data_IF_389944164956
#
_entry.id   IF_389944164956
#
_cell.length_a   1.000
_cell.length_b   1.000
_cell.length_c   1.000
_cell.angle_alpha   90.00
_cell.angle_beta   90.00
_cell.angle_gamma   90.00
#
_symmetry.space_group_name_H-M   'P 1'
#
loop_
_entity.id
_entity.type
_entity.pdbx_description
1 polymer ?
#
# COMPACT_ATOMS: atom_id res chain seq x y z
N UNK A 1 -13.71 18.03 9.88
CA UNK A 1 -13.31 16.58 10.51
C UNK A 1 -14.38 16.33 11.32
N UNK A 2 -14.78 15.21 11.55
CA UNK A 2 -16.11 14.93 12.19
C UNK A 2 -15.11 14.13 13.05
N UNK A 3 -15.96 14.08 14.12
CA UNK A 3 -15.50 13.68 15.73
C UNK A 3 -16.05 12.46 15.73
N UNK A 4 -17.16 11.55 15.09
CA UNK A 4 -17.75 10.70 14.89
C UNK A 4 -16.73 9.56 13.97
N UNK A 5 -15.94 9.88 12.43
CA UNK A 5 -15.13 9.64 12.14
C UNK A 5 -13.76 9.55 12.98
N UNK A 6 -13.73 9.79 13.58
CA UNK A 6 -12.09 10.36 14.39
C UNK A 6 -12.31 8.96 15.51
N UNK A 7 -13.31 9.01 16.33
CA UNK A 7 -13.81 7.74 16.93
C UNK A 7 -13.72 6.30 16.29
N UNK A 8 -14.44 6.45 15.12
CA UNK A 8 -14.37 4.99 13.88
C UNK A 8 -12.65 5.08 13.85
N UNK A 9 -12.05 5.64 13.63
CA UNK A 9 -10.87 5.48 13.18
C UNK A 9 -9.96 4.73 14.36
N UNK A 10 -9.70 5.63 15.74
CA UNK A 10 -9.29 5.12 17.05
C UNK A 10 -9.80 3.80 17.31
N UNK A 11 -11.42 3.17 17.13
CA UNK A 11 -11.72 1.82 17.43
C UNK A 11 -11.14 0.90 16.48
N UNK A 12 -11.14 1.31 15.36
CA UNK A 12 -10.55 0.74 14.45
C UNK A 12 -8.93 0.00 14.68
N UNK A 13 -7.72 0.81 14.68
CA UNK A 13 -6.31 1.19 15.11
C UNK A 13 -6.60 0.15 16.56
N UNK A 14 -7.46 0.43 17.30
CA UNK A 14 -7.39 -0.59 18.69
C UNK A 14 -7.81 -2.33 18.35
N UNK A 15 -9.10 -2.38 17.37
CA UNK A 15 -9.31 -3.79 16.91
C UNK A 15 -7.97 -4.18 16.24
N UNK A 16 -7.35 -3.31 15.39
CA UNK A 16 -6.44 -3.67 14.48
C UNK A 16 -5.28 -4.37 15.74
N UNK A 17 -4.74 -3.80 17.01
CA UNK A 17 -4.13 -3.99 17.83
C UNK A 17 -4.45 -5.39 18.52
N UNK A 18 -5.63 -5.94 18.02
CA UNK A 18 -6.11 -6.55 19.15
C UNK A 18 -6.29 -7.96 18.54
N UNK A 19 -6.13 -8.08 17.18
CA UNK A 19 -6.35 -8.64 16.35
C UNK A 19 -7.60 -9.15 15.31
N UNK A 20 -8.56 -8.19 15.70
CA UNK A 20 -9.79 -8.40 15.43
C UNK A 20 -10.06 -8.02 14.28
N UNK A 21 -9.79 -8.80 13.23
CA UNK A 21 -9.75 -8.13 11.54
C UNK A 21 -11.30 -7.98 11.36
N UNK A 22 -12.42 -8.06 11.66
CA UNK A 22 -13.35 -7.60 11.13
C UNK A 22 -14.36 -6.53 11.68
N UNK A 23 -13.54 -6.70 12.97
CA UNK A 23 -14.16 -5.29 14.15
C UNK A 23 -13.61 -4.13 13.52
N UNK A 24 -11.90 -4.49 12.96
CA UNK A 24 -10.94 -3.17 12.65
C UNK A 24 -11.27 -2.57 11.00
N UNK A 25 -11.70 -3.67 10.27
CA UNK A 25 -11.61 -3.58 8.56
C UNK A 25 -13.30 -2.28 9.02
N UNK A 26 -14.48 -3.08 9.88
CA UNK A 26 -15.50 -1.86 10.06
C UNK A 26 -15.34 -0.68 10.20
N UNK A 27 -14.61 -0.50 11.23
CA UNK A 27 -14.69 0.63 11.62
C UNK A 27 -13.96 1.79 11.51
N UNK A 28 -12.73 0.98 10.22
CA UNK A 28 -11.85 1.68 9.77
C UNK A 28 -12.86 2.31 8.24
N UNK A 29 -13.66 1.73 7.94
CA UNK A 29 -14.45 1.28 7.01
C UNK A 29 -15.65 2.41 7.08
N UNK A 30 -16.24 2.45 8.24
CA UNK A 30 -17.06 3.78 8.75
C UNK A 30 -16.53 4.98 8.76
N UNK A 31 -14.65 5.11 9.30
CA UNK A 31 -14.62 6.42 9.59
C UNK A 31 -14.08 6.88 8.03
N UNK A 32 -14.04 6.16 6.65
CA UNK A 32 -13.79 6.55 5.57
C UNK A 32 -15.00 6.96 5.13
N UNK A 33 -15.77 6.38 4.91
CA UNK A 33 -17.00 6.70 4.59
C UNK A 33 -17.95 8.27 5.35
N UNK A 34 -17.69 8.06 6.61
CA UNK A 34 -17.81 9.70 7.13
C UNK A 34 -17.10 10.51 7.15
N UNK A 35 -15.73 10.49 6.60
CA UNK A 35 -14.96 11.33 6.48
C UNK A 35 -14.23 11.36 5.19
N UNK A 36 -14.65 11.17 4.05
CA UNK A 36 -13.92 10.69 2.63
C UNK A 36 -12.68 11.23 2.12
N UNK A 37 -12.39 12.99 2.93
CA UNK A 37 -10.98 12.98 2.77
C UNK A 37 -10.19 12.92 4.47
N UNK A 38 -10.57 11.57 4.87
CA UNK A 38 -9.62 11.72 5.57
C UNK A 38 -8.48 10.52 5.82
N UNK A 39 -7.33 11.19 4.90
CA UNK A 39 -6.43 10.16 4.50
C UNK A 39 -5.46 9.52 5.80
N UNK A 40 -5.91 9.28 6.43
CA UNK A 40 -5.09 8.82 7.39
C UNK A 40 -5.94 7.18 7.94
N UNK A 41 -7.33 7.87 7.96
CA UNK A 41 -8.26 6.36 8.18
C UNK A 41 -8.18 5.58 6.78
N UNK A 42 -8.13 6.16 5.57
CA UNK A 42 -8.23 5.52 3.95
C UNK A 42 -6.34 4.40 4.38
N UNK A 43 -5.51 4.91 5.04
CA UNK A 43 -4.33 4.25 5.27
C UNK A 43 -4.46 3.13 6.11
N UNK A 44 -5.13 3.86 7.14
CA UNK A 44 -5.47 2.75 8.52
C UNK A 44 -6.04 1.59 7.47
N UNK A 45 -7.17 1.85 6.76
CA UNK A 45 -8.43 0.84 6.50
C UNK A 45 -7.38 -0.13 5.07
N UNK A 46 -6.81 0.81 4.59
CA UNK A 46 -5.48 -0.13 3.26
C UNK A 46 -4.91 -1.51 3.81
N UNK A 47 -4.03 -0.68 5.01
CA UNK A 47 -2.70 -1.73 5.80
C UNK A 47 -3.48 -2.70 6.49
N UNK A 48 -4.89 -2.50 7.31
CA UNK A 48 -5.58 -3.45 7.43
C UNK A 48 -5.58 -4.42 6.34
N UNK A 49 -6.90 -4.20 5.77
CA UNK A 49 -7.03 -5.58 4.50
C UNK A 49 -5.37 -5.86 4.03
N UNK A 50 -4.41 -5.62 3.93
CA UNK A 50 -2.97 -5.98 3.73
C UNK A 50 -2.65 -6.97 4.77
N UNK A 51 -2.80 -6.26 6.44
CA UNK A 51 -2.23 -7.33 6.88
C UNK A 51 -3.08 -8.49 6.70
N UNK A 52 -4.27 -8.32 6.69
CA UNK A 52 -5.22 -9.55 6.50
C UNK A 52 -5.16 -10.51 5.10
N UNK A 53 -4.38 -9.84 3.88
CA UNK A 53 -4.15 -10.67 3.08
C UNK A 53 -5.11 -10.13 1.38
N UNK A 54 -5.90 -8.92 2.11
CA UNK A 54 -6.82 -8.43 1.13
C UNK A 54 -6.10 -7.33 0.32
N UNK A 55 -4.77 -7.85 -0.07
CA UNK A 55 -4.19 -6.89 -1.48
C UNK A 55 -4.99 -5.94 -2.52
N UNK A 56 -5.71 -6.65 -2.75
CA UNK A 56 -6.52 -5.86 -4.41
C UNK A 56 -7.34 -5.28 -3.42
N UNK A 57 -8.33 -5.74 -2.32
CA UNK A 57 -9.24 -4.23 -1.69
C UNK A 57 -8.39 -2.86 -0.94
N UNK A 58 -7.13 -3.60 -0.54
CA UNK A 58 -6.37 -2.60 0.28
C UNK A 58 -5.87 -1.09 -0.74
N UNK A 59 -5.58 -2.04 -2.22
CA UNK A 59 -5.50 -1.46 -3.69
C UNK A 59 -6.32 -0.30 -3.52
N UNK A 60 -7.50 -0.94 -3.79
CA UNK A 60 -8.82 -0.12 -4.43
C UNK A 60 -9.12 1.07 -3.60
N UNK A 61 -9.18 0.47 -2.02
CA UNK A 61 -9.25 1.85 -1.22
C UNK A 61 -7.86 2.97 -0.99
N UNK A 62 -6.78 2.69 -1.58
CA UNK A 62 -6.24 3.62 -1.60
C UNK A 62 -6.15 4.24 -3.58
N UNK A 63 -6.33 3.81 -4.34
CA UNK A 63 -6.78 4.15 -5.49
C UNK A 63 -8.14 5.23 -5.94
N UNK A 64 -9.01 4.82 -4.98
CA UNK A 64 -9.74 5.60 -4.24
C UNK A 64 -9.83 6.91 -3.74
N UNK A 65 -8.62 7.17 -2.93
CA UNK A 65 -8.26 7.93 -2.14
C UNK A 65 -6.94 8.90 -3.25
N UNK A 66 -6.54 8.68 -4.56
CA UNK A 66 -5.65 9.30 -5.13
C UNK A 66 -6.79 10.27 -5.99
N UNK A 67 -8.04 10.27 -6.54
CA UNK A 67 -8.80 10.43 -7.49
C UNK A 67 -9.49 11.90 -6.60
N UNK A 68 -9.23 12.19 -5.47
CA UNK A 68 -9.88 13.06 -4.46
C UNK A 68 -8.99 13.52 -3.88
N UNK A 69 -9.37 14.78 -4.25
CA UNK A 69 -8.96 16.19 -3.75
C UNK A 69 -8.40 16.23 -2.54
N UNK A 70 -6.94 15.54 -3.01
CA UNK A 70 -6.21 15.35 -1.14
C UNK A 70 -5.25 16.56 -1.67
N UNK A 71 -4.13 17.19 -0.17
CA UNK A 71 -3.39 18.06 0.33
C UNK A 71 -2.28 17.05 -0.44
N UNK A 72 -1.31 17.84 -0.93
CA UNK A 72 0.21 17.57 -1.69
C UNK A 72 0.61 16.54 -0.74
N UNK A 73 0.84 17.11 0.68
CA UNK A 73 1.58 16.07 1.47
C UNK A 73 0.91 14.80 1.64
N UNK A 74 -0.38 14.72 1.52
CA UNK A 74 -1.25 13.58 1.85
C UNK A 74 -1.24 12.84 0.77
N UNK A 75 -1.28 13.40 -0.73
CA UNK A 75 -0.91 12.93 -2.03
C UNK A 75 0.43 11.78 -1.54
N UNK A 76 1.48 11.92 -1.45
CA UNK A 76 2.89 11.34 -0.80
C UNK A 76 2.67 10.11 -0.37
N UNK A 77 1.71 10.40 1.08
CA UNK A 77 1.30 9.31 1.64
C UNK A 77 0.84 8.50 1.08
N UNK A 78 -0.17 8.12 -0.07
CA UNK A 78 -0.92 7.93 -0.78
C UNK A 78 0.01 6.82 -1.60
N UNK A 79 0.40 7.85 -2.57
CA UNK A 79 1.27 6.82 -3.12
C UNK A 79 2.55 6.26 -2.10
N UNK A 80 3.29 6.39 -1.40
CA UNK A 80 3.88 5.45 -0.98
C UNK A 80 3.53 4.20 -0.21
N UNK A 81 1.93 4.83 0.22
CA UNK A 81 1.22 3.52 0.47
C UNK A 81 1.07 2.12 -0.28
N UNK A 82 0.66 3.12 -1.27
CA UNK A 82 -0.17 2.27 -2.84
C UNK A 82 1.13 1.49 -3.34
N UNK A 83 2.54 1.85 -3.38
CA UNK A 83 3.95 1.38 -3.59
C UNK A 83 4.25 -0.16 -2.79
N UNK A 84 3.72 0.34 -1.47
CA UNK A 84 4.27 -0.64 -0.46
C UNK A 84 3.40 -1.71 -0.04
N UNK A 85 1.84 -1.20 -0.81
CA UNK A 85 0.88 -2.25 -0.73
C UNK A 85 1.13 -3.22 -2.26
N UNK A 86 1.38 -2.84 -3.55
CA UNK A 86 1.85 -3.48 -4.89
C UNK A 86 2.67 -4.34 -4.35
N UNK A 87 3.74 -3.73 -3.67
CA UNK A 87 5.37 -4.43 -3.33
C UNK A 87 4.69 -6.00 -2.92
N UNK A 88 4.22 -5.89 -1.92
CA UNK A 88 3.60 -6.66 -0.67
C UNK A 88 3.05 -7.67 -1.54
N UNK A 89 1.69 -7.22 -2.76
CA UNK A 89 0.79 -7.77 -3.51
C UNK A 89 1.93 -8.96 -4.72
N UNK A 90 3.20 -7.93 -4.53
CA UNK A 90 4.24 -8.79 -5.96
C UNK A 90 3.87 -8.42 -7.33
N UNK A 91 3.32 -7.13 -7.19
CA UNK A 91 3.31 -6.18 -8.59
C UNK A 91 4.48 -5.10 -8.37
N UNK A 92 5.77 -6.07 -8.68
CA UNK A 92 6.46 -4.82 -8.36
C UNK A 92 7.28 -4.01 -9.48
N UNK A 93 6.36 -4.19 -10.57
CA UNK A 93 6.34 -2.84 -12.06
C UNK A 93 5.14 -1.56 -11.23
N UNK A 94 4.16 -1.75 -10.85
CA UNK A 94 3.56 -0.98 -10.64
C UNK A 94 3.72 -0.43 -9.28
N UNK A 95 4.36 -1.26 -8.48
CA UNK A 95 4.87 -0.84 -7.14
C UNK A 95 5.79 0.44 -7.76
N UNK A 96 6.89 0.12 -8.43
CA UNK A 96 7.79 1.19 -8.44
C UNK A 96 7.39 2.20 -9.41
N UNK A 97 6.48 2.39 -10.08
CA UNK A 97 5.95 3.42 -10.87
C UNK A 97 5.31 4.06 -9.61
N UNK A 98 4.30 3.38 -8.59
CA UNK A 98 3.98 4.19 -7.77
C UNK A 98 4.98 5.06 -6.60
N UNK A 99 5.78 4.71 -6.45
CA UNK A 99 6.96 4.82 -5.59
C UNK A 99 7.64 6.42 -6.74
N UNK A 100 7.82 6.27 -8.03
CA UNK A 100 8.36 7.46 -8.73
C UNK A 100 6.95 8.46 -8.11
N UNK A 101 6.28 8.45 -8.23
CA UNK A 101 5.44 9.40 -7.38
C UNK A 101 5.46 10.39 -6.65
N UNK A 102 6.42 9.41 -5.97
CA UNK A 102 6.65 10.02 -4.40
C UNK A 102 8.11 10.88 -4.34
N UNK A 103 9.52 10.20 -5.36
CA UNK A 103 10.73 11.06 -6.02
C UNK A 103 10.43 12.68 -5.22
N UNK A 104 9.56 13.16 -5.64
CA UNK A 104 9.30 14.86 -5.76
C UNK A 104 8.74 15.09 -4.74
N UNK A 105 8.07 14.33 -3.76
CA UNK A 105 8.47 14.62 -2.40
C UNK A 105 9.04 14.28 -1.36
N UNK A 106 10.14 15.66 -0.91
CA UNK A 106 11.15 15.18 -0.38
C UNK A 106 10.96 14.59 1.21
N UNK A 107 9.52 14.15 1.62
CA UNK A 107 9.29 13.62 2.75
C UNK A 107 8.77 12.30 2.71
N UNK A 108 8.54 11.85 1.57
CA UNK A 108 8.57 10.71 1.30
C UNK A 108 9.73 9.86 0.01
N UNK A 109 10.67 10.89 -0.08
CA UNK A 109 11.56 10.36 -1.17
C UNK A 109 12.46 9.12 -0.77
N UNK A 110 12.38 9.16 0.80
CA UNK A 110 13.96 7.80 1.74
C UNK A 110 12.85 6.50 1.37
N UNK A 111 11.01 6.80 1.92
CA UNK A 111 10.66 6.19 1.62
C UNK A 111 10.06 4.96 0.66
N UNK A 112 10.12 5.77 -0.46
CA UNK A 112 9.90 5.26 -1.66
C UNK A 112 11.62 4.97 -2.21
N UNK A 113 12.63 5.45 -2.19
CA UNK A 113 13.84 5.18 -2.36
C UNK A 113 14.26 3.22 -1.71
N UNK A 114 13.84 3.53 -0.43
CA UNK A 114 13.71 1.94 0.55
C UNK A 114 12.85 1.42 -0.06
N UNK A 115 11.73 1.43 -0.25
CA UNK A 115 10.88 0.00 -1.29
C UNK A 115 10.97 -0.15 -2.51
N UNK A 116 11.89 0.73 -3.64
CA UNK A 116 12.49 0.38 -4.87
C UNK A 116 13.81 -0.38 -4.33
N UNK A 117 14.67 -0.22 -3.31
CA UNK A 117 15.67 -0.99 -3.27
C UNK A 117 15.01 -2.49 -2.51
N UNK A 118 14.17 -2.66 -1.79
CA UNK A 118 13.21 -3.89 -1.28
C UNK A 118 12.56 -4.55 -2.84
N UNK A 119 12.62 -3.86 -3.24
CA UNK A 119 11.92 -4.71 -4.85
C UNK A 119 12.66 -4.94 -6.00
N UNK A 120 14.07 -4.21 -5.55
CA UNK A 120 15.09 -4.30 -6.75
C UNK A 120 15.68 -5.90 -5.97
N UNK A 121 15.82 -5.71 -4.40
CA UNK A 121 16.30 -6.79 -3.64
C UNK A 121 15.45 -8.23 -3.79
N UNK A 122 13.98 -8.12 -4.23
CA UNK A 122 13.42 -9.42 -4.13
C UNK A 122 13.66 -9.47 -5.72
N UNK A 123 13.94 -8.80 -6.68
CA UNK A 123 13.84 -9.03 -8.36
C UNK A 123 15.46 -9.58 -7.98
N UNK A 124 16.50 -9.18 -7.75
CA UNK A 124 17.58 -10.06 -7.77
C UNK A 124 17.35 -11.36 -7.39
N UNK A 125 16.73 -11.63 -6.54
CA UNK A 125 16.36 -12.87 -6.08
C UNK A 125 15.74 -13.68 -7.06
N UNK A 126 14.50 -12.73 -8.02
CA UNK A 126 13.56 -13.58 -8.28
C UNK A 126 14.35 -13.77 -9.83
N UNK A 127 15.86 -12.98 -10.42
CA UNK A 127 16.22 -12.76 -11.62
C UNK A 127 17.12 -14.13 -11.47
N UNK A 128 17.46 -14.44 -10.27
CA UNK A 128 18.39 -15.45 -10.24
C UNK A 128 17.34 -16.85 -10.27
N UNK A 129 16.56 -16.83 -9.11
CA UNK A 129 15.33 -17.81 -9.51
C UNK A 129 14.47 -18.07 -11.08
N UNK A 130 14.83 -17.03 -12.25
CA UNK A 130 14.08 -16.84 -13.36
C UNK A 130 15.11 -17.47 -13.79
N UNK A 131 16.32 -17.19 -13.60
CA UNK A 131 17.44 -17.65 -14.68
C UNK A 131 17.90 -19.23 -14.62
N UNK A 132 17.24 -19.48 -12.72
CA UNK A 132 17.28 -21.28 -12.77
C UNK A 132 16.22 -21.93 -13.11
N UNK A 133 15.32 -21.04 -12.79
CA UNK A 133 13.81 -21.82 -13.09
C UNK A 133 13.59 -21.90 -14.95
N UNK A 134 14.01 -21.02 -15.43
CA UNK A 134 14.49 -21.16 -17.10
C UNK A 134 15.33 -22.32 -17.97
N UNK A 135 16.43 -22.54 -17.08
CA UNK A 135 17.46 -23.71 -17.07
C UNK A 135 16.72 -25.25 -16.60
N UNK A 136 16.34 -25.05 -15.86
CA UNK A 136 15.66 -26.52 -15.23
C UNK A 136 14.38 -26.55 -16.55
N UNK A 137 13.58 -25.22 -17.18
CA UNK A 137 12.77 -25.48 -17.83
C UNK A 137 12.97 -25.69 -19.20
N UNK A 138 14.41 -25.58 -19.87
CA UNK A 138 15.22 -25.17 -20.81
C UNK A 138 15.19 -24.53 -22.08
N UNK A 139 14.37 -23.32 -21.48
CA UNK A 139 14.17 -22.36 -22.00
C UNK A 139 15.22 -20.85 -22.03
N UNK A 140 15.73 -21.65 -22.97
CA UNK A 140 17.09 -20.27 -23.21
C UNK A 140 16.51 -18.92 -22.80
N UNK A 141 16.95 -17.89 -22.01
CA UNK A 141 16.83 -16.25 -21.60
C UNK A 141 17.04 -15.64 -22.43
N UNK A 142 16.14 -15.09 -23.92
CA UNK A 142 16.78 -14.16 -25.13
C UNK A 142 17.20 -13.09 -24.07
N UNK A 143 18.02 -12.53 -24.56
CA UNK A 143 18.98 -11.20 -24.06
C UNK A 143 18.06 -10.16 -24.45
#
# INVERSE_FOLDING_TARGET
>A
MSVVARRYYLRGRKSLSEGEHDAAIEALSSAVDLAPTFTAARVALSAALAKFGDYPRAIQVIRAGLTRPTPAASRGLLWATLGDLLAGSGDFPAAEEAYQHCEQDADYAGRASAGRARIHAKMGRYRESFAELAKAAGVEPKS
#
